data_IF_614062006853
#
_entry.id   IF_614062006853
#
_cell.length_a   1.000
_cell.length_b   1.000
_cell.length_c   1.000
_cell.angle_alpha   90.00
_cell.angle_beta   90.00
_cell.angle_gamma   90.00
#
_symmetry.space_group_name_H-M   'P 1'
#
loop_
_entity.id
_entity.type
_entity.pdbx_description
1 polymer ?
#
# COMPACT_ATOMS: atom_id res chain seq x y z
N UNK A 1 -4.65 17.07 45.96
CA UNK A 1 -5.47 16.39 45.19
C UNK A 1 -6.45 15.41 46.21
N UNK A 2 -6.14 15.27 47.30
CA UNK A 2 -7.03 14.37 48.13
C UNK A 2 -8.32 14.83 48.37
N UNK A 3 -8.79 16.26 48.40
CA UNK A 3 -9.96 16.99 48.72
C UNK A 3 -10.85 17.32 47.47
N UNK A 4 -9.71 17.22 46.50
CA UNK A 4 -10.82 17.55 45.08
C UNK A 4 -11.07 16.69 44.69
N UNK A 5 -10.59 15.03 44.86
CA UNK A 5 -10.91 13.83 44.61
C UNK A 5 -12.49 13.02 45.69
N UNK A 6 -12.26 13.92 47.05
CA UNK A 6 -13.65 13.84 47.46
C UNK A 6 -14.44 14.76 47.29
N UNK A 7 -14.32 15.77 47.02
CA UNK A 7 -15.58 17.05 46.33
C UNK A 7 -16.02 16.05 45.16
N UNK A 8 -15.57 15.27 44.11
CA UNK A 8 -15.49 14.71 43.05
C UNK A 8 -16.69 13.67 43.23
N UNK A 9 -16.52 12.53 44.15
CA UNK A 9 -16.64 11.66 44.78
C UNK A 9 -18.11 11.82 45.55
N UNK A 10 -18.35 13.11 46.25
CA UNK A 10 -19.34 13.20 47.36
C UNK A 10 -20.69 14.16 46.98
N UNK A 11 -20.34 15.02 45.82
CA UNK A 11 -21.40 15.59 45.24
C UNK A 11 -21.85 15.49 44.07
N UNK A 12 -23.51 15.08 43.57
CA UNK A 12 -23.95 14.97 42.55
C UNK A 12 -23.32 16.09 41.56
N UNK A 13 -22.84 17.23 41.23
CA UNK A 13 -22.46 17.84 40.68
C UNK A 13 -20.70 17.31 40.36
N UNK A 14 -20.36 16.89 41.18
CA UNK A 14 -18.35 16.28 40.99
C UNK A 14 -18.75 15.04 39.99
N UNK A 15 -19.58 14.08 40.32
CA UNK A 15 -19.85 13.14 39.30
C UNK A 15 -20.43 13.24 38.37
N UNK A 16 -21.07 14.01 37.74
CA UNK A 16 -21.46 14.48 36.41
C UNK A 16 -20.21 14.82 35.88
N UNK A 17 -19.78 15.86 36.55
CA UNK A 17 -18.21 16.79 35.70
C UNK A 17 -17.04 15.32 35.37
N UNK A 18 -17.54 14.98 36.53
CA UNK A 18 -16.23 13.72 36.65
C UNK A 18 -16.73 12.76 34.82
N UNK A 19 -17.94 12.15 35.09
CA UNK A 19 -18.57 11.54 33.93
C UNK A 19 -18.54 11.76 32.57
N UNK A 20 -18.16 13.59 32.46
CA UNK A 20 -18.33 14.05 31.10
C UNK A 20 -16.46 13.72 31.24
N UNK A 21 -15.77 14.04 31.75
CA UNK A 21 -14.64 14.42 31.66
C UNK A 21 -14.14 12.62 30.81
N UNK A 22 -14.62 11.72 31.77
CA UNK A 22 -14.17 10.55 31.19
C UNK A 22 -14.81 10.41 29.77
N UNK A 23 -15.95 10.50 29.61
CA UNK A 23 -16.45 10.61 27.78
C UNK A 23 -15.49 11.21 27.00
N UNK A 24 -15.23 12.56 27.11
CA UNK A 24 -13.79 13.20 26.35
C UNK A 24 -13.14 12.57 26.29
N UNK A 25 -12.41 12.12 27.06
CA UNK A 25 -10.72 11.35 27.59
C UNK A 25 -11.34 9.63 26.88
N UNK A 26 -12.60 8.76 26.45
CA UNK A 26 -13.31 8.15 25.51
C UNK A 26 -13.51 8.27 24.34
N UNK A 27 -13.61 9.46 24.23
CA UNK A 27 -14.22 9.99 22.46
C UNK A 27 -12.76 10.11 22.00
N UNK A 28 -11.79 11.18 22.31
CA UNK A 28 -10.64 10.86 22.07
C UNK A 28 -10.01 10.13 21.87
N UNK A 29 -9.41 8.86 22.66
CA UNK A 29 -8.66 7.80 22.49
C UNK A 29 -9.31 7.25 21.32
N UNK A 30 -10.91 6.76 21.61
CA UNK A 30 -11.66 5.92 20.28
C UNK A 30 -11.17 6.91 18.85
N UNK A 31 -11.26 7.69 18.42
CA UNK A 31 -10.88 9.31 17.69
C UNK A 31 -9.57 8.71 17.36
N UNK A 32 -8.39 8.89 18.50
CA UNK A 32 -7.07 8.32 18.19
C UNK A 32 -6.75 7.08 17.31
N UNK A 33 -7.30 6.21 17.88
CA UNK A 33 -7.60 4.61 17.51
C UNK A 33 -7.84 4.51 15.80
N UNK A 34 -9.58 4.90 15.78
CA UNK A 34 -9.38 4.71 14.25
C UNK A 34 -8.96 5.81 13.51
N UNK A 35 -8.34 7.39 13.93
CA UNK A 35 -7.00 7.53 13.08
C UNK A 35 -6.30 7.05 12.85
N UNK A 36 -5.35 6.37 13.65
CA UNK A 36 -4.15 5.16 13.37
C UNK A 36 -4.44 4.35 12.28
N UNK A 37 -5.49 3.20 12.50
CA UNK A 37 -5.95 2.18 11.91
C UNK A 37 -5.99 2.81 10.59
N UNK A 38 -6.95 3.64 10.16
CA UNK A 38 -7.24 4.64 8.89
C UNK A 38 -5.40 4.81 8.16
N UNK A 39 -4.69 5.60 9.09
CA UNK A 39 -3.11 5.15 8.46
C UNK A 39 -2.63 4.37 8.22
N UNK A 40 -2.54 3.13 8.86
CA UNK A 40 -1.83 2.39 8.89
C UNK A 40 -2.30 1.25 7.92
N UNK A 41 -4.03 1.11 7.15
CA UNK A 41 -4.91 0.65 6.41
C UNK A 41 -3.98 1.45 4.82
N UNK A 42 -4.09 2.65 4.63
CA UNK A 42 -3.71 3.43 3.77
C UNK A 42 -2.33 2.86 3.60
N UNK A 43 -1.45 2.83 4.46
CA UNK A 43 -0.07 2.63 4.02
C UNK A 43 0.13 1.06 3.64
N UNK A 44 -0.65 0.12 4.53
CA UNK A 44 -0.20 -1.24 3.94
C UNK A 44 -1.28 -1.15 2.32
N UNK A 45 -2.20 -0.76 2.14
CA UNK A 45 -2.80 -0.66 0.68
C UNK A 45 -1.72 0.06 -0.71
N UNK A 46 -0.86 0.72 -0.22
CA UNK A 46 -0.08 1.62 -1.07
C UNK A 46 1.19 0.75 -1.03
N UNK A 47 1.67 0.49 0.06
CA UNK A 47 3.05 -1.29 -0.21
C UNK A 47 2.12 -2.45 -0.51
N UNK A 48 1.07 -2.79 -0.77
CA UNK A 48 0.94 -4.19 -1.41
C UNK A 48 0.58 -3.97 -2.75
N UNK A 49 -0.09 -2.44 -3.34
CA UNK A 49 0.02 -2.11 -4.83
C UNK A 49 1.72 -2.00 -5.69
N UNK A 50 2.71 -1.51 -4.57
CA UNK A 50 3.72 -1.27 -4.99
C UNK A 50 4.58 -2.44 -5.19
N UNK A 51 4.17 -3.39 -4.33
CA UNK A 51 4.70 -5.20 -4.08
C UNK A 51 4.21 -5.43 -5.19
N UNK A 52 3.10 -5.60 -5.61
CA UNK A 52 2.50 -6.60 -7.40
C UNK A 52 3.13 -5.94 -7.89
N UNK A 53 2.88 -4.36 -8.69
CA UNK A 53 4.21 -4.21 -9.51
C UNK A 53 5.34 -3.98 -9.37
N UNK A 54 6.08 -4.20 -8.49
CA UNK A 54 7.44 -5.16 -8.65
C UNK A 54 7.22 -6.67 -9.42
N UNK A 55 6.55 -6.74 -8.69
CA UNK A 55 6.58 -8.68 -9.29
C UNK A 55 5.89 -9.13 -10.56
N UNK A 56 5.22 -8.12 -11.07
CA UNK A 56 4.15 -8.45 -12.39
C UNK A 56 5.93 -7.46 -12.88
N UNK A 57 6.73 -6.59 -12.77
CA UNK A 57 8.04 -6.57 -13.50
C UNK A 57 9.40 -7.42 -13.38
N UNK A 58 8.77 -7.95 -12.59
CA UNK A 58 9.79 -9.53 -12.05
C UNK A 58 9.71 -10.53 -13.47
N UNK A 59 8.15 -10.83 -13.16
CA UNK A 59 7.70 -11.53 -14.09
C UNK A 59 7.96 -11.43 -15.58
N UNK A 60 7.73 -9.85 -15.70
CA UNK A 60 7.76 -9.36 -17.07
C UNK A 60 9.31 -9.41 -17.83
N UNK A 61 10.44 -9.28 -16.79
CA UNK A 61 11.86 -8.90 -16.88
C UNK A 61 12.17 -10.45 -16.75
N UNK A 62 11.93 -11.73 -16.24
CA UNK A 62 11.87 -13.63 -16.61
C UNK A 62 11.28 -13.67 -17.82
N UNK A 63 10.37 -12.95 -18.12
CA UNK A 63 9.80 -13.66 -19.41
C UNK A 63 10.63 -13.02 -20.33
N UNK A 64 10.97 -11.68 -20.77
CA UNK A 64 11.72 -11.01 -21.95
C UNK A 64 13.41 -11.69 -21.97
N UNK A 65 13.90 -11.87 -20.75
CA UNK A 65 15.09 -12.99 -20.46
C UNK A 65 15.08 -14.64 -21.06
N UNK A 66 13.62 -15.08 -20.71
CA UNK A 66 13.78 -15.90 -21.84
C UNK A 66 13.23 -16.30 -23.11
N UNK A 67 13.58 -15.31 -23.86
CA UNK A 67 12.77 -15.05 -25.06
C UNK A 67 14.13 -14.82 -25.72
N UNK A 68 13.98 -15.78 -27.46
CA UNK A 68 15.49 -15.90 -27.89
C UNK A 68 14.90 -14.41 -28.98
N UNK A 69 16.21 -13.53 -29.09
CA UNK A 69 16.40 -12.61 -29.94
C UNK A 69 15.12 -12.35 -31.06
N UNK A 70 15.19 -13.28 -32.06
CA UNK A 70 14.09 -13.05 -33.25
C UNK A 70 12.81 -12.64 -32.08
N UNK A 71 12.50 -13.43 -31.30
CA UNK A 71 10.80 -13.52 -30.70
C UNK A 71 10.71 -12.01 -30.01
N UNK A 72 11.78 -11.24 -28.41
CA UNK A 72 12.01 -10.40 -28.51
C UNK A 72 12.48 -9.22 -29.33
N UNK A 73 12.62 -9.56 -30.61
CA UNK A 73 12.25 -7.95 -31.64
C UNK A 73 11.02 -7.88 -31.79
N UNK A 74 10.35 -8.78 -32.33
CA UNK A 74 8.67 -9.27 -32.81
C UNK A 74 8.18 -8.57 -31.56
N UNK A 75 8.54 -8.98 -30.42
CA UNK A 75 7.63 -8.14 -29.33
C UNK A 75 7.83 -6.65 -29.29
N UNK A 76 8.70 -6.16 -29.24
CA UNK A 76 9.23 -4.95 -28.99
C UNK A 76 8.66 -4.15 -30.58
N UNK A 77 8.63 -4.47 -31.48
CA UNK A 77 8.07 -3.40 -32.68
C UNK A 77 6.83 -4.04 -32.75
N UNK A 78 6.02 -5.15 -32.13
CA UNK A 78 4.54 -4.88 -32.10
C UNK A 78 4.06 -3.75 -31.39
N UNK A 79 4.37 -3.67 -30.25
CA UNK A 79 4.14 -2.81 -29.23
C UNK A 79 4.29 -0.90 -30.03
N UNK A 80 5.43 -1.13 -30.49
CA UNK A 80 5.74 0.28 -31.82
C UNK A 80 5.15 0.43 -32.81
N UNK A 81 4.36 -0.26 -33.22
CA UNK A 81 3.45 0.05 -35.06
C UNK A 81 4.54 -0.12 -36.16
N UNK A 82 5.91 -0.61 -35.37
CA UNK A 82 6.96 -0.50 -37.10
C UNK A 82 6.99 -2.09 -37.75
N UNK A 83 7.32 -2.22 -38.85
CA UNK A 83 7.63 -3.22 -39.83
C UNK A 83 8.31 -4.29 -39.15
N UNK A 84 8.04 -5.62 -39.00
CA UNK A 84 8.63 -7.01 -38.42
C UNK A 84 9.78 -6.98 -39.52
N UNK A 85 10.26 -6.49 -40.39
CA UNK A 85 11.04 -6.75 -41.57
C UNK A 85 12.67 -7.09 -40.93
N UNK A 86 12.92 -6.13 -39.82
CA UNK A 86 14.37 -5.74 -39.39
C UNK A 86 14.68 -6.90 -38.60
N UNK A 87 13.52 -7.66 -37.74
CA UNK A 87 13.83 -8.95 -37.00
C UNK A 87 14.14 -9.98 -37.79
N UNK A 88 13.72 -10.31 -38.85
CA UNK A 88 14.31 -11.48 -39.97
C UNK A 88 15.80 -11.91 -39.78
N UNK A 89 16.21 -10.85 -39.82
CA UNK A 89 17.68 -10.49 -39.77
C UNK A 89 18.42 -11.87 -38.45
N UNK A 90 17.54 -11.45 -37.09
CA UNK A 90 18.19 -12.33 -36.14
C UNK A 90 17.81 -13.73 -36.08
N UNK A 91 17.05 -14.07 -36.77
CA UNK A 91 16.71 -15.59 -37.56
C UNK A 91 17.39 -16.39 -37.39
N UNK A 92 18.40 -17.22 -36.81
CA UNK A 92 19.41 -18.63 -36.34
C UNK A 92 20.67 -17.58 -36.10
N UNK A 93 20.48 -16.63 -35.54
CA UNK A 93 21.76 -16.26 -34.56
C UNK A 93 22.61 -16.76 -33.55
N UNK A 94 21.85 -17.64 -32.98
CA UNK A 94 22.28 -18.19 -32.21
C UNK A 94 22.10 -19.87 -31.95
N UNK A 95 21.90 -20.23 -33.46
CA UNK A 95 22.45 -21.85 -34.29
C UNK A 95 23.84 -21.61 -34.06
N UNK A 96 24.27 -22.46 -33.43
CA UNK A 96 25.69 -22.90 -33.46
C UNK A 96 26.22 -24.23 -32.54
#
# INVERSE_FOLDING_TARGET
>A
MAAALSFLIGTKAGRVIAAAVLWLVFAAFAYHQIRQGAFEDAAQATLQETLEAERERKQDDAYLQGLEDYRLCLEYLRNSGMQNTECDQLRGVHEK
#
